data_IF_079389645766
#
_entry.id   IF_079389645766
#
_cell.length_a   1.000
_cell.length_b   1.000
_cell.length_c   1.000
_cell.angle_alpha   90.00
_cell.angle_beta   90.00
_cell.angle_gamma   90.00
#
_symmetry.space_group_name_H-M   'P 1'
#
loop_
_entity.id
_entity.type
_entity.pdbx_description
1 polymer ?
#
# COMPACT_ATOMS: atom_id res chain seq x y z
N UNK A 1 30.93 14.50 -8.98
CA UNK A 1 31.18 13.45 -8.00
C UNK A 1 30.68 13.94 -6.81
N UNK A 2 29.94 13.67 -5.81
CA UNK A 2 29.69 13.95 -4.88
C UNK A 2 28.75 13.22 -3.60
N UNK A 3 28.75 13.24 -2.30
CA UNK A 3 28.20 12.77 -1.27
C UNK A 3 27.21 13.33 -0.81
N UNK A 4 25.34 12.71 -1.13
CA UNK A 4 24.36 13.59 -0.79
C UNK A 4 23.80 12.87 0.54
N UNK A 5 23.38 13.39 1.31
CA UNK A 5 23.03 12.57 2.69
C UNK A 5 23.65 11.21 3.03
N UNK A 6 24.95 11.04 2.56
CA UNK A 6 25.78 10.21 2.91
C UNK A 6 25.76 9.45 2.00
N UNK A 7 25.45 9.09 0.57
CA UNK A 7 25.64 8.38 -0.59
C UNK A 7 26.13 8.69 -1.37
N UNK A 8 26.45 7.87 -1.88
CA UNK A 8 28.17 8.44 -2.87
C UNK A 8 27.31 8.32 -4.46
N UNK A 9 26.82 9.16 -5.15
CA UNK A 9 26.34 9.37 -6.52
C UNK A 9 27.41 9.26 -7.60
N UNK A 10 26.65 8.72 -8.25
CA UNK A 10 28.02 7.32 -9.65
C UNK A 10 27.15 8.31 -10.82
N UNK A 11 27.90 8.98 -11.66
CA UNK A 11 27.78 9.31 -13.04
C UNK A 11 27.92 8.22 -14.13
N UNK A 12 26.86 8.49 -14.83
CA UNK A 12 26.75 7.64 -16.02
C UNK A 12 27.91 8.22 -16.75
N UNK A 13 28.98 7.13 -17.61
CA UNK A 13 29.85 7.50 -18.48
C UNK A 13 29.40 7.85 -20.43
N UNK A 14 27.99 7.35 -20.33
CA UNK A 14 27.57 7.55 -21.61
C UNK A 14 26.68 8.54 -21.63
N UNK A 15 26.01 9.16 -20.89
CA UNK A 15 24.86 9.81 -20.76
C UNK A 15 24.40 10.73 -19.45
N UNK A 16 25.50 11.21 -19.10
CA UNK A 16 25.83 12.16 -18.06
C UNK A 16 25.01 11.82 -16.64
N UNK A 17 24.25 10.96 -16.67
CA UNK A 17 23.22 11.13 -15.71
C UNK A 17 23.87 10.48 -14.11
N UNK A 18 23.25 11.36 -13.53
CA UNK A 18 23.68 10.81 -12.06
C UNK A 18 22.65 10.34 -11.63
N UNK A 19 23.74 8.97 -10.26
CA UNK A 19 22.66 7.90 -10.42
C UNK A 19 23.07 7.36 -8.71
N UNK A 20 22.23 6.73 -7.62
CA UNK A 20 22.92 6.46 -6.68
C UNK A 20 22.81 5.01 -7.26
N UNK A 21 23.62 3.96 -6.45
CA UNK A 21 24.04 2.44 -6.73
C UNK A 21 23.27 1.62 -5.36
N UNK A 22 22.87 1.87 -4.18
CA UNK A 22 22.06 1.41 -3.56
C UNK A 22 20.27 1.45 -3.80
N UNK A 23 19.75 0.55 -3.64
CA UNK A 23 17.83 0.80 -4.14
C UNK A 23 17.80 1.34 -2.69
N UNK A 24 16.66 2.56 -3.16
CA UNK A 24 16.41 3.29 -2.02
C UNK A 24 15.10 2.21 -1.41
N UNK A 25 15.58 2.73 0.04
CA UNK A 25 14.90 1.78 1.75
C UNK A 25 13.05 1.77 1.19
N UNK A 26 12.87 2.86 0.34
CA UNK A 26 11.45 2.92 -0.25
C UNK A 26 10.58 2.16 -0.98
N UNK A 27 11.63 1.57 -1.96
CA UNK A 27 11.71 0.92 -3.10
C UNK A 27 10.79 -0.79 -2.64
N UNK A 28 9.87 -1.23 -2.47
CA UNK A 28 9.36 -2.37 -1.70
C UNK A 28 9.89 -3.36 -3.08
N UNK A 29 10.08 -4.74 -2.87
CA UNK A 29 10.63 -5.40 -3.71
C UNK A 29 9.44 -6.16 -4.46
N UNK A 30 9.48 -6.34 -5.90
CA UNK A 30 8.45 -6.34 -6.64
C UNK A 30 7.79 -8.15 -6.07
N UNK A 31 8.08 -8.84 -5.40
CA UNK A 31 7.19 -9.93 -4.85
C UNK A 31 6.38 -9.42 -3.90
N UNK A 32 6.98 -8.55 -3.18
CA UNK A 32 5.74 -8.04 -2.12
C UNK A 32 4.37 -7.09 -2.55
N UNK A 33 5.12 -6.60 -4.08
CA UNK A 33 3.92 -5.86 -5.02
C UNK A 33 3.04 -6.67 -5.59
N UNK A 34 3.59 -8.36 -6.27
CA UNK A 34 2.76 -8.99 -6.45
C UNK A 34 1.79 -9.83 -5.55
N UNK A 35 2.41 -10.11 -4.30
CA UNK A 35 1.22 -10.81 -2.91
C UNK A 35 0.56 -10.07 -2.78
N UNK A 36 0.50 -8.51 -2.94
CA UNK A 36 -0.51 -7.93 -2.91
C UNK A 36 -1.82 -7.71 -3.91
N UNK A 37 -1.24 -8.37 -5.10
CA UNK A 37 -2.11 -8.10 -6.34
C UNK A 37 -2.86 -9.36 -5.83
N UNK A 38 -2.01 -10.35 -5.62
CA UNK A 38 -2.88 -11.98 -5.56
C UNK A 38 -3.60 -11.75 -4.81
N UNK A 39 -3.81 -11.42 -3.25
CA UNK A 39 -4.78 -10.96 -2.02
C UNK A 39 -5.43 -10.20 -2.69
N UNK A 40 -5.70 -9.10 -3.56
CA UNK A 40 -6.60 -8.43 -3.41
C UNK A 40 -7.52 -9.14 -4.87
N UNK A 41 -6.68 -10.05 -5.44
CA UNK A 41 -7.96 -11.03 -6.34
C UNK A 41 -8.53 -12.22 -5.66
N UNK A 42 -7.91 -12.35 -4.88
CA UNK A 42 -8.68 -13.40 -3.70
C UNK A 42 -9.91 -12.31 -2.49
N UNK A 43 -9.78 -11.53 -3.44
CA UNK A 43 -11.07 -10.30 -2.24
C UNK A 43 -10.90 -9.95 -1.25
N UNK A 44 -9.17 -9.52 -0.91
CA UNK A 44 -9.45 -8.88 0.40
C UNK A 44 -8.98 -7.87 0.21
N UNK A 45 -9.61 -6.66 1.05
CA UNK A 45 -9.44 -5.00 1.15
C UNK A 45 -8.02 -4.59 1.23
N UNK A 46 -7.90 -3.35 0.62
CA UNK A 46 -6.61 -2.33 0.50
C UNK A 46 -6.13 -2.49 2.45
N UNK A 47 -7.15 -2.28 3.35
CA UNK A 47 -6.62 -2.19 5.10
C UNK A 47 -6.37 -3.58 5.27
N UNK A 48 -6.93 -4.79 5.25
CA UNK A 48 -6.25 -6.08 5.42
C UNK A 48 -5.29 -6.67 4.64
N UNK A 49 -5.18 -6.22 3.80
CA UNK A 49 -3.88 -6.53 2.83
C UNK A 49 -2.31 -5.59 3.84
N UNK A 50 -3.09 -4.49 3.35
CA UNK A 50 -1.81 -3.86 4.22
C UNK A 50 -1.35 -3.89 6.07
N UNK A 51 -2.41 -4.71 6.38
CA UNK A 51 -2.13 -5.05 7.90
C UNK A 51 -1.39 -6.49 7.17
N UNK A 52 -1.87 -7.34 6.78
CA UNK A 52 -0.73 -8.51 6.24
C UNK A 52 0.19 -8.38 5.83
N UNK A 53 0.88 -7.76 4.88
CA UNK A 53 2.18 -6.80 4.74
C UNK A 53 2.55 -6.09 4.92
N UNK A 54 2.30 -5.32 6.03
CA UNK A 54 2.97 -4.23 7.14
C UNK A 54 3.23 -3.25 5.98
N UNK A 55 2.33 -2.85 5.44
CA UNK A 55 2.37 -1.66 4.54
C UNK A 55 1.44 -1.21 4.55
N UNK A 56 1.35 0.82 4.23
CA UNK A 56 -0.15 1.42 3.74
C UNK A 56 -1.12 0.74 3.11
N UNK A 57 -2.55 1.00 2.76
CA UNK A 57 -3.25 0.89 2.61
C UNK A 57 -3.05 1.45 1.00
N UNK A 58 -2.80 2.67 1.11
CA UNK A 58 -2.43 3.34 0.45
C UNK A 58 -1.22 3.04 -1.20
N UNK A 59 -0.79 2.25 -0.47
CA UNK A 59 0.62 2.02 -1.26
C UNK A 59 0.01 0.84 -1.65
N UNK A 60 -0.93 -0.21 -0.92
CA UNK A 60 -1.59 -1.15 -1.82
C UNK A 60 -2.78 -0.96 -2.97
N UNK A 61 -3.67 0.21 -2.71
CA UNK A 61 -3.85 0.74 -3.77
C UNK A 61 -3.56 1.18 -5.09
N UNK A 62 -2.00 2.16 -4.68
CA UNK A 62 -1.60 2.55 -5.85
C UNK A 62 -1.21 1.33 -6.60
N UNK A 63 -0.67 0.21 -6.56
CA UNK A 63 0.05 -0.68 -6.44
C UNK A 63 -0.74 -1.67 -7.70
N UNK A 64 -2.18 -1.75 -7.13
CA UNK A 64 -3.39 -2.11 -7.74
C UNK A 64 -3.62 -1.53 -9.08
N UNK A 65 -3.36 0.05 -9.06
CA UNK A 65 -3.44 0.83 -9.86
C UNK A 65 -2.87 0.61 -11.16
N UNK A 66 -1.59 0.82 -10.38
CA UNK A 66 -0.55 0.53 -11.48
C UNK A 66 -0.45 -1.12 -12.22
N UNK A 67 -0.48 -2.09 -12.04
CA UNK A 67 -1.44 -3.13 -11.81
C UNK A 67 -2.20 -3.21 -13.38
N UNK A 68 -3.63 -2.59 -12.77
CA UNK A 68 -4.30 -2.29 -14.13
C UNK A 68 -3.90 -1.63 -15.22
N UNK A 69 -2.89 -0.43 -15.03
CA UNK A 69 -2.68 0.62 -15.84
C UNK A 69 -1.56 -0.14 -16.91
N UNK A 70 -0.75 -1.20 -16.56
CA UNK A 70 -0.54 -1.72 -17.08
C UNK A 70 -0.50 -3.39 -17.91
N UNK A 71 -2.01 -3.48 -17.78
CA UNK A 71 -2.82 -4.47 -18.93
C UNK A 71 -3.99 -3.77 -19.64
N UNK A 72 -3.47 -3.18 -20.61
CA UNK A 72 -4.15 -2.25 -21.49
C UNK A 72 -4.97 -3.48 -22.34
N UNK A 73 -5.83 -3.56 -21.55
CA UNK A 73 -6.73 -4.74 -22.48
C UNK A 73 -8.08 -5.23 -21.44
N UNK A 74 -7.91 -5.50 -20.02
CA UNK A 74 -9.05 -6.20 -19.57
C UNK A 74 -9.76 -5.17 -18.78
N UNK A 75 -9.92 -3.85 -19.27
CA UNK A 75 -10.93 -2.80 -18.34
C UNK A 75 -12.61 -3.35 -18.59
N UNK A 76 -12.60 -4.34 -19.11
CA UNK A 76 -14.57 -4.88 -19.09
C UNK A 76 -14.64 -5.67 -17.79
N UNK A 77 -13.35 -5.94 -17.18
CA UNK A 77 -13.77 -7.11 -16.04
C UNK A 77 -13.20 -6.94 -14.45
N UNK A 78 -13.07 -5.74 -14.46
CA UNK A 78 -13.18 -5.25 -13.06
C UNK A 78 -14.40 -6.02 -12.33
N UNK A 79 -14.96 -7.14 -12.27
CA UNK A 79 -15.96 -7.65 -11.01
C UNK A 79 -15.74 -6.36 -10.00
N UNK A 80 -16.59 -5.64 -9.82
CA UNK A 80 -16.91 -4.78 -8.37
C UNK A 80 -16.61 -6.26 -7.67
N UNK A 81 -15.87 -6.59 -6.64
CA UNK A 81 -15.99 -7.10 -5.81
C UNK A 81 -16.28 -6.50 -4.68
N UNK A 82 -17.57 -6.59 -4.01
CA UNK A 82 -17.84 -6.46 -2.66
C UNK A 82 -17.19 -6.31 -1.96
N UNK A 83 -16.20 -5.69 -1.55
CA UNK A 83 -15.12 -5.14 -0.33
C UNK A 83 -16.21 -5.51 0.75
N UNK A 84 -16.71 -6.74 1.47
CA UNK A 84 -17.46 -6.51 2.70
C UNK A 84 -15.93 -6.34 3.37
N UNK A 85 -15.95 -5.07 3.97
CA UNK A 85 -15.39 -4.46 4.99
C UNK A 85 -15.89 -4.51 6.22
N UNK A 86 -15.78 -6.11 7.04
CA UNK A 86 -16.15 -6.59 8.31
C UNK A 86 -15.24 -5.42 9.50
N UNK A 87 -14.55 -4.26 9.38
CA UNK A 87 -14.34 -3.61 10.38
C UNK A 87 -14.80 -2.77 10.55
N UNK A 88 -16.00 -2.16 9.86
CA UNK A 88 -17.03 -1.56 10.35
C UNK A 88 -17.55 -1.03 11.53
N UNK A 89 -18.33 -2.51 11.44
CA UNK A 89 -19.14 -2.91 12.83
C UNK A 89 -18.27 -2.64 13.87
N UNK A 90 -16.56 -2.67 14.27
CA UNK A 90 -15.90 -2.27 15.77
C UNK A 90 -15.45 -1.39 15.57
N UNK A 91 -15.67 -0.19 14.83
CA UNK A 91 -15.33 1.15 15.47
C UNK A 91 -16.78 1.79 15.37
N UNK A 92 -18.36 1.18 14.91
CA UNK A 92 -19.50 1.99 15.87
C UNK A 92 -19.61 1.54 17.27
N UNK A 93 -18.96 0.27 17.46
CA UNK A 93 -19.09 -0.32 19.00
C UNK A 93 -18.07 0.30 19.84
N UNK A 94 -16.95 1.15 19.08
CA UNK A 94 -15.89 1.68 20.14
C UNK A 94 -16.57 3.32 20.69
N UNK A 95 -17.04 3.72 20.11
CA UNK A 95 -18.06 5.05 20.07
C UNK A 95 -19.16 4.96 21.81
N UNK A 96 -19.25 4.07 22.15
CA UNK A 96 -20.36 3.74 22.97
C UNK A 96 -19.99 3.49 24.21
N UNK A 97 -18.61 3.43 24.86
CA UNK A 97 -18.52 3.07 26.51
C UNK A 97 -17.46 4.65 26.43
N UNK A 98 -18.15 6.04 26.80
CA UNK A 98 -17.47 6.68 28.18
C UNK A 98 -18.87 7.94 28.30
N UNK A 99 -20.14 7.48 28.35
CA UNK A 99 -21.06 8.48 28.53
C UNK A 99 -22.03 7.93 29.14
N UNK A 100 -21.80 7.15 30.77
CA UNK A 100 -23.00 7.20 31.66
C UNK A 100 -22.15 8.13 33.20
N UNK A 101 -22.16 9.07 32.91
CA UNK A 101 -22.22 10.08 34.36
C UNK A 101 -23.45 9.53 35.22
N UNK A 102 -23.48 9.06 35.80
CA UNK A 102 -24.45 8.87 36.70
C UNK A 102 -24.05 9.25 38.11
N UNK A 103 -23.84 10.35 38.47
CA UNK A 103 -23.97 10.50 39.80
C UNK A 103 -25.17 9.79 40.70
N UNK A 104 -24.74 9.29 41.77
CA UNK A 104 -25.82 9.36 43.16
C UNK A 104 -24.88 7.92 44.12
N UNK A 105 -24.07 8.48 44.86
CA UNK A 105 -24.62 8.44 46.79
C UNK A 105 -23.45 9.53 47.11
#
# INVERSE_FOLDING_TARGET
MGFIKGRQRYKCKDCDCAYTVDLKSTVKPGSLKKQALHLYLEGLGFRSIGRLLGVSNVSVLNWIRNFGEKVPGLASESKEIEIAEADEIHSYTSSKKLLTDMDCR
#
